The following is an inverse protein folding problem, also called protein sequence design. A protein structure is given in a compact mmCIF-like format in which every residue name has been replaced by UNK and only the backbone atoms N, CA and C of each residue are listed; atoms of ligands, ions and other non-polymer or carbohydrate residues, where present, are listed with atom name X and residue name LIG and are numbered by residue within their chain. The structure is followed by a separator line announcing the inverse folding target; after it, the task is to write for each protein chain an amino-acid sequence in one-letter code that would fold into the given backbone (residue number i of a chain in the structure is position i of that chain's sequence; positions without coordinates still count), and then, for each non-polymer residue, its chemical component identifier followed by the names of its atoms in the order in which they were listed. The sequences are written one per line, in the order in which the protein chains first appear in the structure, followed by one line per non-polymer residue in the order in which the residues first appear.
data_IF_422102975999
#
_entry.id   IF_422102975999
#
_cell.length_a   1.000
_cell.length_b   1.000
_cell.length_c   1.000
_cell.angle_alpha   90.00
_cell.angle_beta   90.00
_cell.angle_gamma   90.00
#
_symmetry.space_group_name_H-M   'P 1'
#
loop_
_entity.id
_entity.type
_entity.pdbx_description
1 polymer ?
#
# COMPACT_ATOMS: atom_id res chain seq x y z
N UNK A 1 -23.33 -8.42 1.84
CA UNK A 1 -23.77 -8.42 -0.31
C UNK A 1 -22.88 -8.21 -0.59
N UNK A 2 -22.93 -8.85 -1.98
CA UNK A 2 -22.27 -8.75 -3.15
C UNK A 2 -22.38 -7.28 -4.15
N UNK A 3 -21.71 -6.36 -4.89
CA UNK A 3 -21.91 -5.51 -5.35
C UNK A 3 -22.27 -5.49 -6.72
N UNK A 4 -21.97 -6.46 -7.31
CA UNK A 4 -22.86 -7.09 -8.76
C UNK A 4 -24.81 -7.64 -8.63
N UNK A 5 -24.78 -7.86 -7.03
CA UNK A 5 -26.27 -8.62 -6.79
C UNK A 5 -26.87 -7.24 -6.44
N UNK A 6 -26.36 -5.91 -6.08
CA UNK A 6 -27.44 -4.63 -5.46
C UNK A 6 -27.28 -3.98 -6.32
N UNK A 7 -28.96 -3.42 -6.14
CA UNK A 7 -29.20 -2.72 -7.13
C UNK A 7 -29.28 -0.93 -6.86
N UNK A 8 -28.58 -0.14 -7.11
CA UNK A 8 -28.23 1.20 -6.81
C UNK A 8 -29.76 1.84 -7.03
N UNK A 9 -30.76 1.66 -8.01
CA UNK A 9 -31.47 2.64 -8.20
C UNK A 9 -32.66 3.31 -7.31
N UNK A 10 -32.59 4.59 -7.64
CA UNK A 10 -33.33 5.30 -6.77
C UNK A 10 -32.52 5.41 -4.99
N UNK A 11 -31.62 5.07 -4.94
CA UNK A 11 -30.58 4.74 -3.90
C UNK A 11 -29.98 5.77 -3.45
N UNK A 12 -29.37 6.87 -2.27
CA UNK A 12 -28.18 7.34 -1.81
C UNK A 12 -26.91 6.43 -1.87
N UNK A 13 -26.24 6.28 -2.03
CA UNK A 13 -25.09 5.49 -2.16
C UNK A 13 -23.82 6.23 -1.55
N UNK A 14 -23.70 6.05 -0.45
CA UNK A 14 -21.82 6.68 -0.13
C UNK A 14 -21.07 5.72 0.06
N UNK A 15 -19.92 5.86 -0.86
CA UNK A 15 -18.65 5.30 -1.20
C UNK A 15 -17.13 5.63 -0.74
N UNK A 16 -16.94 4.85 -0.28
CA UNK A 16 -15.37 5.31 0.62
C UNK A 16 -14.41 5.14 -0.21
N UNK A 17 -13.79 6.38 -1.03
CA UNK A 17 -12.87 5.96 -2.02
C UNK A 17 -11.60 6.23 -1.71
N UNK A 18 -10.15 6.16 -2.20
CA UNK A 18 -9.05 6.70 -2.05
C UNK A 18 -8.21 7.56 -2.67
N UNK A 19 -8.76 9.28 -3.00
CA UNK A 19 -8.12 9.98 -3.72
C UNK A 19 -7.27 10.98 -3.45
N UNK A 20 -6.52 10.25 -2.88
CA UNK A 20 -5.05 10.98 -1.74
C UNK A 20 -3.97 10.65 -2.62
N UNK A 21 -4.05 11.52 -3.90
CA UNK A 21 -3.37 11.81 -5.19
C UNK A 21 -2.63 12.58 -4.89
N UNK A 22 -1.15 12.44 -5.56
CA UNK A 22 -0.23 13.75 -5.75
C UNK A 22 -0.61 15.14 -6.33
N UNK A 23 -0.61 15.95 -6.05
CA UNK A 23 -0.79 17.00 -6.40
C UNK A 23 0.53 18.07 -7.01
N UNK A 24 0.74 18.62 -8.17
CA UNK A 24 1.91 19.75 -8.46
C UNK A 24 1.61 21.26 -7.51
N UNK A 25 2.66 21.98 -7.85
CA UNK A 25 2.42 23.23 -7.21
C UNK A 25 1.68 24.16 -7.77
N UNK A 26 0.60 23.82 -8.87
CA UNK A 26 -0.38 24.22 -9.53
C UNK A 26 -1.70 23.42 -8.89
N UNK A 27 -1.73 22.56 -7.91
CA UNK A 27 -3.28 21.87 -7.49
C UNK A 27 -3.68 20.73 -8.73
N UNK A 28 -2.69 20.39 -9.77
CA UNK A 28 -3.36 19.49 -10.49
C UNK A 28 -2.43 17.96 -10.67
N UNK A 29 -3.41 17.01 -10.59
CA UNK A 29 -3.50 15.73 -10.13
C UNK A 29 -2.12 15.30 -11.22
N UNK A 30 -0.97 14.73 -10.62
CA UNK A 30 0.02 13.84 -11.58
C UNK A 30 -0.17 12.54 -11.87
N UNK A 31 -1.03 11.58 -10.88
CA UNK A 31 -0.90 10.51 -11.12
C UNK A 31 -2.71 10.26 -10.54
N UNK A 32 -3.13 9.79 -11.57
CA UNK A 32 -4.81 9.58 -11.71
C UNK A 32 -5.05 8.08 -10.99
N UNK A 33 -4.20 7.12 -10.75
CA UNK A 33 -4.23 5.72 -10.67
C UNK A 33 -5.22 5.63 -9.83
N UNK A 34 -5.53 6.23 -9.02
CA UNK A 34 -6.41 6.19 -7.61
C UNK A 34 -7.67 6.75 -7.97
N UNK A 35 -7.39 6.97 -8.90
CA UNK A 35 -9.03 7.79 -9.10
C UNK A 35 -9.40 6.75 -9.96
N UNK A 36 -8.60 6.61 -11.38
CA UNK A 36 -9.48 5.40 -12.19
C UNK A 36 -9.40 4.04 -11.37
N UNK A 37 -8.70 3.68 -10.27
CA UNK A 37 -9.30 2.17 -9.63
C UNK A 37 -10.22 2.59 -8.80
N UNK A 38 -11.07 3.53 -9.19
CA UNK A 38 -12.42 3.91 -8.63
C UNK A 38 -13.50 3.61 -9.22
N UNK A 39 -13.20 3.85 -10.28
CA UNK A 39 -14.21 4.20 -11.30
C UNK A 39 -15.38 3.34 -11.94
N UNK A 40 -14.84 1.76 -11.30
CA UNK A 40 -16.19 0.84 -12.01
C UNK A 40 -17.25 0.88 -10.98
N UNK A 41 -16.74 1.28 -9.96
CA UNK A 41 -18.05 1.23 -8.95
C UNK A 41 -18.69 2.01 -8.70
N UNK A 42 -18.26 3.52 -8.97
CA UNK A 42 -18.40 4.86 -8.93
C UNK A 42 -19.54 4.26 -10.36
N UNK A 43 -18.81 4.62 -11.31
CA UNK A 43 -19.79 3.82 -12.32
C UNK A 43 -21.05 2.27 -12.28
N UNK A 44 -21.25 1.91 -11.62
CA UNK A 44 -21.95 0.86 -10.87
C UNK A 44 -22.95 1.70 -10.50
N UNK A 45 -22.96 2.54 -9.59
CA UNK A 45 -23.92 3.64 -8.80
C UNK A 45 -25.06 4.20 -9.92
N UNK A 46 -24.17 4.93 -10.36
CA UNK A 46 -24.58 6.08 -11.66
C UNK A 46 -25.37 4.75 -12.54
N UNK A 47 -25.05 4.20 -13.08
CA UNK A 47 -25.43 3.34 -14.11
C UNK A 47 -26.53 2.78 -13.91
N UNK A 48 -26.77 1.76 -12.40
CA UNK A 48 -28.42 1.63 -11.96
C UNK A 48 -29.42 2.40 -11.67
N UNK A 49 -28.88 4.33 -12.17
CA UNK A 49 -29.63 4.97 -11.35
C UNK A 49 -29.84 5.47 -9.87
N UNK A 50 -28.48 5.36 -9.47
CA UNK A 50 -28.35 6.00 -7.74
C UNK A 50 -27.73 7.31 -8.07
N UNK A 51 -28.13 7.89 -6.62
CA UNK A 51 -26.95 9.51 -6.05
C UNK A 51 -26.11 9.05 -5.67
N UNK A 52 -24.99 9.16 -5.98
CA UNK A 52 -23.71 9.07 -5.80
C UNK A 52 -22.96 9.97 -4.66
N UNK A 53 -22.39 9.59 -3.49
CA UNK A 53 -21.59 10.61 -2.63
C UNK A 53 -20.86 9.83 -2.34
N UNK A 54 -19.70 10.69 -2.46
CA UNK A 54 -18.21 10.17 -2.61
C UNK A 54 -17.29 10.69 -1.19
N UNK A 55 -16.80 10.20 -0.83
CA UNK A 55 -16.59 10.91 0.80
C UNK A 55 -14.81 10.42 0.55
N UNK A 56 -13.45 10.73 0.74
CA UNK A 56 -12.07 10.61 0.79
C UNK A 56 -11.56 11.34 1.76
N UNK A 57 -10.32 11.07 1.61
CA UNK A 57 -9.32 12.13 2.51
C UNK A 57 -8.09 12.90 1.56
N UNK A 58 -7.39 13.38 1.60
CA UNK A 58 -5.74 14.22 1.49
C UNK A 58 -5.10 14.25 2.18
N UNK A 59 -3.89 13.63 2.26
CA UNK A 59 -2.53 14.06 3.13
C UNK A 59 -3.02 13.62 4.80
N UNK A 60 -2.67 14.69 5.50
CA UNK A 60 -2.31 14.24 6.88
C UNK A 60 -2.50 15.95 7.37
N UNK A 61 -3.70 16.72 7.43
CA UNK A 61 -4.20 18.23 8.01
C UNK A 61 -4.15 17.53 9.65
N UNK A 62 -4.08 16.71 10.20
CA UNK A 62 -4.44 16.83 11.97
C UNK A 62 -5.35 17.27 12.19
N UNK A 63 -6.21 17.27 11.80
CA UNK A 63 -7.78 17.99 12.34
C UNK A 63 -8.01 18.85 12.17
N UNK A 64 -7.25 19.95 11.06
CA UNK A 64 -7.39 21.24 10.57
C UNK A 64 -7.73 20.98 9.60
N UNK A 65 -8.45 22.14 9.36
CA UNK A 65 -8.65 22.81 7.61
C UNK A 65 -7.73 23.04 7.47
N UNK A 66 -7.32 22.76 5.99
CA UNK A 66 -5.93 22.92 5.03
C UNK A 66 -6.33 22.81 3.43
N UNK A 67 -6.43 24.59 3.27
CA UNK A 67 -6.57 24.91 1.45
C UNK A 67 -5.74 24.09 0.65
N UNK A 68 -4.49 23.22 0.99
CA UNK A 68 -3.73 22.70 0.15
C UNK A 68 -4.00 20.99 0.18
N UNK A 69 -4.66 21.24 1.26
CA UNK A 69 -5.66 19.61 1.15
C UNK A 69 -6.80 19.65 1.15
N UNK A 70 -7.48 20.26 0.79
CA UNK A 70 -8.92 20.25 0.32
C UNK A 70 -9.38 19.96 -0.83
N UNK A 71 -10.00 18.67 -0.91
CA UNK A 71 -10.32 17.72 -2.43
C UNK A 71 -10.88 18.69 -3.34
N UNK A 72 -11.70 20.05 -3.05
CA UNK A 72 -12.53 20.97 -4.50
C UNK A 72 -10.91 21.02 -5.21
N UNK A 73 -9.93 20.61 -5.03
CA UNK A 73 -8.79 20.96 -6.29
C UNK A 73 -8.71 19.74 -7.19
N UNK A 74 -9.60 18.51 -7.05
CA UNK A 74 -9.90 17.19 -7.88
C UNK A 74 -11.06 17.24 -8.44
N UNK A 75 -12.04 17.77 -7.95
CA UNK A 75 -13.50 18.37 -8.24
C UNK A 75 -13.93 17.99 -9.86
N UNK A 76 -12.74 19.26 -10.92
CA UNK A 76 -12.83 18.92 -12.09
C UNK A 76 -11.95 17.59 -12.46
N UNK A 77 -11.03 16.70 -12.01
CA UNK A 77 -10.49 15.78 -12.46
C UNK A 77 -11.40 14.78 -12.07
N UNK A 78 -12.28 14.52 -11.16
CA UNK A 78 -13.15 13.34 -10.64
C UNK A 78 -13.93 13.39 -12.03
N UNK A 79 -15.23 14.75 -11.99
CA UNK A 79 -15.00 14.67 -13.18
C UNK A 79 -15.50 13.78 -14.37
N UNK A 80 -13.92 15.13 -15.06
CA UNK A 80 -13.56 14.61 -16.18
C UNK A 80 -13.46 12.73 -16.49
N UNK A 81 -13.16 12.16 -15.67
CA UNK A 81 -12.49 10.59 -15.62
C UNK A 81 -13.99 9.92 -15.16
N UNK A 82 -14.97 10.69 -14.30
CA UNK A 82 -16.27 9.84 -14.63
C UNK A 82 -17.38 10.14 -14.89
N UNK A 83 -17.44 11.02 -16.14
CA UNK A 83 -17.87 11.21 -17.27
C UNK A 83 -19.43 12.18 -17.35
N UNK A 84 -19.49 12.24 -15.80
CA UNK A 84 -20.65 13.78 -15.06
C UNK A 84 -20.28 14.61 -14.16
N UNK A 85 -20.64 15.78 -14.13
CA UNK A 85 -20.44 16.67 -13.06
C UNK A 85 -20.47 16.55 -11.80
N UNK A 86 -19.44 16.60 -10.92
CA UNK A 86 -19.51 16.08 -9.60
C UNK A 86 -19.75 17.54 -8.93
N UNK A 87 -20.85 17.40 -7.94
CA UNK A 87 -20.99 18.43 -7.09
C UNK A 87 -19.91 18.85 -6.32
N UNK A 88 -19.93 19.54 -5.04
CA UNK A 88 -18.74 19.39 -4.26
C UNK A 88 -19.66 20.36 -3.24
N UNK A 89 -19.27 19.39 -1.73
CA UNK A 89 -20.09 19.82 -0.53
C UNK A 89 -18.69 20.19 0.33
N UNK A 90 -18.27 21.22 0.84
CA UNK A 90 -17.02 22.28 1.22
C UNK A 90 -16.96 22.15 2.93
N UNK A 91 -17.73 21.25 3.58
CA UNK A 91 -18.11 20.48 5.22
C UNK A 91 -18.70 19.27 4.57
N UNK A 92 -17.52 18.09 5.25
CA UNK A 92 -18.13 16.51 4.83
C UNK A 92 -19.30 16.70 6.05
N UNK A 93 -19.76 17.07 7.17
CA UNK A 93 -19.99 16.74 7.92
C UNK A 93 -21.46 17.90 8.63
N UNK A 94 -21.46 18.61 7.72
CA UNK A 94 -22.60 19.81 7.29
C UNK A 94 -23.19 19.73 5.55
N UNK A 95 -23.18 18.48 5.00
CA UNK A 95 -23.54 18.20 3.88
C UNK A 95 -25.14 18.47 3.40
N UNK A 96 -26.05 18.54 4.28
CA UNK A 96 -27.11 18.40 4.31
C UNK A 96 -28.29 18.82 3.23
N UNK A 97 -27.49 20.24 2.87
CA UNK A 97 -28.57 20.71 1.80
C UNK A 97 -28.23 20.50 0.57
N UNK A 98 -26.80 19.80 0.45
CA UNK A 98 -26.25 19.54 -0.80
C UNK A 98 -26.46 18.02 -1.13
N UNK A 99 -26.87 17.32 -0.33
CA UNK A 99 -27.07 15.83 -0.13
C UNK A 99 -28.92 15.38 -0.33
N UNK A 100 -29.46 16.46 0.13
CA UNK A 100 -30.66 16.76 0.12
C UNK A 100 -31.30 17.04 -1.59
N UNK A 101 -30.87 17.85 -1.88
CA UNK A 101 -30.52 17.97 -3.71
C UNK A 101 -30.19 17.24 -4.65
N UNK A 102 -29.19 16.52 -3.76
CA UNK A 102 -28.67 15.27 -5.15
C UNK A 102 -30.03 14.25 -5.68
N UNK A 103 -30.19 14.16 -6.87
CA UNK A 103 -30.85 13.54 -7.42
C UNK A 103 -30.39 12.09 -7.97
N UNK A 104 -30.90 10.80 -8.62
CA UNK A 104 -30.38 10.03 -9.20
C UNK A 104 -29.56 10.09 -10.64
N UNK A 105 -28.36 9.25 -10.70
CA UNK A 105 -27.68 9.88 -11.47
C UNK A 105 -27.17 11.05 -11.27
N UNK A 106 -26.82 11.85 -10.55
CA UNK A 106 -25.86 13.40 -9.94
C UNK A 106 -24.87 12.45 -9.04
N UNK A 107 -23.34 12.99 -8.85
CA UNK A 107 -22.61 13.06 -8.30
C UNK A 107 -22.19 14.08 -7.02
N UNK A 108 -21.86 13.93 -6.00
CA UNK A 108 -21.31 14.38 -4.80
C UNK A 108 -19.95 14.54 -4.69
N UNK A 109 -19.33 15.06 -4.04
CA UNK A 109 -17.96 14.92 -3.50
C UNK A 109 -17.82 15.59 -2.36
N UNK A 110 -17.75 14.62 -1.10
CA UNK A 110 -17.76 15.42 0.00
C UNK A 110 -16.12 16.51 0.45
N UNK A 111 -15.33 17.10 1.44
CA UNK A 111 -14.60 17.76 1.68
C UNK A 111 -14.20 17.27 2.44
N UNK A 112 -12.30 16.59 2.74
CA UNK A 112 -11.29 15.92 2.90
C UNK A 112 -12.02 15.51 4.36
N UNK A 113 -12.27 14.36 4.90
CA UNK A 113 -12.67 14.07 5.83
C UNK A 113 -11.84 14.22 7.08
N UNK A 114 -10.22 14.74 7.11
CA UNK A 114 -9.42 14.03 7.59
C UNK A 114 -9.39 15.63 8.22
N UNK A 115 -10.25 16.55 7.70
CA UNK A 115 -10.20 18.01 8.35
C UNK A 115 -10.97 18.17 10.09
N UNK A 116 -11.07 16.82 10.12
CA UNK A 116 -12.03 16.53 11.36
C UNK A 116 -10.75 15.41 12.32
N UNK A 117 -10.75 15.82 13.61
CA UNK A 117 -9.73 14.80 14.22
C UNK A 117 -11.13 13.28 14.65
N UNK A 118 -11.85 13.28 14.20
CA UNK A 118 -12.75 12.36 14.26
C UNK A 118 -12.67 11.45 13.30
N UNK A 119 -12.44 11.88 12.69
CA UNK A 119 -12.36 10.60 11.11
C UNK A 119 -10.97 9.61 11.56
N UNK A 120 -9.86 10.14 12.68
CA UNK A 120 -9.05 9.11 12.68
C UNK A 120 -9.01 9.02 14.32
N UNK A 121 -10.26 9.40 14.80
CA UNK A 121 -10.28 8.55 16.64
C UNK A 121 -9.42 9.29 17.22
N UNK A 122 -8.44 10.00 16.97
CA UNK A 122 -7.39 10.31 17.82
C UNK A 122 -6.88 11.65 18.33
N UNK A 123 -7.17 11.93 19.45
CA UNK A 123 -6.89 13.29 20.12
C UNK A 123 -6.17 14.42 19.95
N UNK A 124 -6.27 15.55 19.77
CA UNK A 124 -5.03 16.35 19.05
C UNK A 124 -4.82 17.37 20.08
N UNK A 125 -3.81 17.56 20.46
CA UNK A 125 -3.54 18.92 21.45
C UNK A 125 -2.86 17.94 22.54
N UNK A 126 -3.08 16.97 22.66
CA UNK A 126 -2.59 16.21 24.07
C UNK A 126 -1.64 15.07 24.29
N UNK A 127 -0.60 15.39 25.29
CA UNK A 127 0.43 14.39 24.82
C UNK A 127 0.20 13.19 24.91
N UNK A 128 1.21 12.37 23.89
CA UNK A 128 0.55 10.74 24.26
C UNK A 128 1.24 10.05 25.39
N UNK A 129 0.61 9.40 26.09
CA UNK A 129 1.31 8.49 27.25
C UNK A 129 0.79 8.86 28.62
N UNK A 130 -0.18 9.99 28.57
CA UNK A 130 -0.34 10.47 29.77
C UNK A 130 -1.62 10.56 30.11
N UNK A 131 -2.48 10.66 31.66
CA UNK A 131 -3.91 10.09 31.74
C UNK A 131 -4.85 10.70 30.97
N UNK A 132 -4.68 12.32 30.72
CA UNK A 132 -5.07 12.98 30.12
C UNK A 132 -5.48 12.74 28.43
N UNK A 133 -4.49 12.13 28.26
CA UNK A 133 -4.46 11.34 26.53
C UNK A 133 -5.68 10.04 26.82
N UNK A 134 -5.57 9.36 27.56
CA UNK A 134 -6.36 8.43 27.32
C UNK A 134 -7.90 9.02 27.94
N UNK A 135 -8.29 9.98 28.64
CA UNK A 135 -9.03 10.37 29.13
C UNK A 135 -9.55 11.01 27.04
N UNK A 136 -9.01 11.67 27.02
CA UNK A 136 -9.30 12.62 25.73
C UNK A 136 -9.45 11.20 24.57
N UNK A 137 -9.07 10.45 24.67
CA UNK A 137 -9.14 9.28 23.61
C UNK A 137 -10.34 8.50 24.40
N UNK A 138 -10.91 8.65 25.08
CA UNK A 138 -12.18 7.86 25.63
C UNK A 138 -13.11 8.46 24.83
N UNK A 139 -13.33 10.16 25.17
CA UNK A 139 -14.06 11.22 24.54
C UNK A 139 -13.99 10.95 23.30
N UNK A 140 -13.04 10.49 22.62
CA UNK A 140 -12.91 10.71 20.84
C UNK A 140 -13.19 9.95 20.23
N UNK A 141 -13.88 8.66 20.82
CA UNK A 141 -14.40 6.95 20.38
C UNK A 141 -16.08 7.98 20.47
N UNK A 142 -16.47 8.50 21.37
CA UNK A 142 -17.83 8.98 21.52
C UNK A 142 -18.02 9.45 20.14
N UNK A 143 -17.21 10.84 19.60
CA UNK A 143 -17.22 12.04 18.55
C UNK A 143 -17.07 11.16 17.60
N UNK A 144 -15.98 10.13 17.17
CA UNK A 144 -15.79 9.54 16.23
C UNK A 144 -17.45 8.85 15.62
N UNK A 145 -18.12 7.69 16.25
CA UNK A 145 -18.68 7.61 16.32
C UNK A 145 -20.41 8.85 15.89
N UNK A 146 -20.21 9.56 16.57
CA UNK A 146 -20.87 10.48 16.03
C UNK A 146 -20.80 11.17 14.71
N UNK A 147 -19.67 11.34 14.41
CA UNK A 147 -19.12 11.41 13.20
C UNK A 147 -19.38 10.45 12.11
N UNK A 148 -18.84 9.07 12.53
CA UNK A 148 -19.48 8.02 11.17
C UNK A 148 -20.97 8.25 11.18
N UNK A 149 -21.86 8.15 12.43
CA UNK A 149 -23.71 7.98 12.30
C UNK A 149 -23.62 9.75 11.80
N UNK A 150 -23.45 10.49 11.66
CA UNK A 150 -23.79 11.95 11.24
C UNK A 150 -22.98 11.49 9.12
N UNK A 151 -21.61 11.20 8.81
CA UNK A 151 -21.72 10.83 7.39
C UNK A 151 -22.82 9.62 6.69
N UNK A 152 -23.12 8.17 7.96
CA UNK A 152 -24.40 7.55 7.39
C UNK A 152 -25.53 7.71 7.09
N UNK A 153 -26.01 9.19 7.72
CA UNK A 153 -27.33 9.78 7.51
C UNK A 153 -27.30 10.50 6.43
N UNK A 154 -26.18 10.61 5.35
CA UNK A 154 -26.69 11.25 4.08
C UNK A 154 -27.33 9.69 3.05
N UNK A 155 -27.28 8.84 3.43
CA UNK A 155 -27.21 7.41 2.36
C UNK A 155 -27.84 6.34 2.79
N UNK A 156 -28.48 5.83 1.68
CA UNK A 156 -29.03 4.59 2.19
C UNK A 156 -28.23 2.97 2.52
N UNK A 157 -26.81 3.35 1.45
CA UNK A 157 -26.37 2.15 1.33
C UNK A 157 -24.38 2.68 1.46
N UNK A 158 -23.65 1.65 1.92
CA UNK A 158 -22.16 2.23 2.47
C UNK A 158 -21.40 1.00 1.65
N UNK A 159 -20.66 1.72 0.15
CA UNK A 159 -19.48 0.92 -0.04
C UNK A 159 -18.01 1.35 0.54
N UNK A 160 -17.49 0.27 0.67
CA UNK A 160 -15.85 0.72 0.84
C UNK A 160 -15.04 0.20 -0.02
N UNK A 161 -14.26 1.29 -0.92
CA UNK A 161 -13.62 0.80 -1.78
C UNK A 161 -12.43 1.86 -1.74
N UNK A 162 -12.00 1.48 -0.57
CA UNK A 162 -10.73 2.05 -0.58
C UNK A 162 -9.13 1.08 0.50
N UNK A 163 -8.67 0.02 -0.63
CA UNK A 163 -8.01 -0.26 0.22
C UNK A 163 -6.40 0.13 1.43
N UNK A 164 -6.20 1.07 0.42
CA UNK A 164 -5.02 1.61 1.14
C UNK A 164 -5.45 1.93 2.32
N UNK A 165 -6.71 2.04 3.22
CA UNK A 165 -7.39 2.82 4.38
C UNK A 165 -8.01 1.36 5.08
N UNK A 166 -7.86 0.53 4.94
CA UNK A 166 -8.59 -0.62 5.01
C UNK A 166 -8.27 -1.05 6.62
N UNK A 167 -6.82 -0.76 6.68
CA UNK A 167 -5.92 -1.33 7.57
C UNK A 167 -6.43 -0.51 9.08
N UNK A 168 -7.11 1.10 9.08
CA UNK A 168 -6.99 2.01 9.74
C UNK A 168 -8.93 1.91 10.16
N UNK A 169 -8.76 1.74 11.55
CA UNK A 169 -10.27 1.97 11.74
C UNK A 169 -10.82 3.28 11.96
N UNK A 170 -10.83 3.83 10.77
CA UNK A 170 -11.54 5.07 10.71
C UNK A 170 -12.74 5.20 11.03
N UNK A 171 -13.16 6.53 10.96
CA UNK A 171 -15.26 6.06 11.05
C UNK A 171 -15.40 6.55 9.91
N UNK A 172 -15.05 6.78 8.67
CA UNK A 172 -15.37 6.51 7.29
C UNK A 172 -15.13 5.12 6.88
N UNK A 173 -14.25 4.44 7.45
CA UNK A 173 -13.40 3.10 6.61
C UNK A 173 -14.04 1.80 7.70
N UNK A 174 -14.42 1.92 8.85
CA UNK A 174 -15.02 0.49 9.62
C UNK A 174 -15.83 1.14 10.32
N UNK A 175 -16.11 2.10 11.03
CA UNK A 175 -17.19 2.68 12.30
C UNK A 175 -18.47 2.96 11.59
N UNK A 176 -18.17 3.66 10.25
CA UNK A 176 -19.85 3.69 9.33
C UNK A 176 -20.71 2.86 9.35
N UNK A 177 -19.84 1.39 9.34
CA UNK A 177 -20.30 0.17 8.52
C UNK A 177 -21.20 -0.36 9.99
N UNK A 178 -21.08 0.09 11.22
CA UNK A 178 -21.85 -0.63 12.47
C UNK A 178 -23.75 0.48 12.00
N UNK A 179 -23.49 1.47 11.08
CA UNK A 179 -25.31 2.31 10.70
C UNK A 179 -25.48 1.50 10.08
N UNK A 180 -25.29 0.94 8.85
CA UNK A 180 -25.89 0.15 7.79
C UNK A 180 -25.90 -1.55 7.98
N UNK A 181 -27.13 -1.80 7.64
CA UNK A 181 -27.51 -3.65 7.78
C UNK A 181 -26.58 -4.49 6.54
N UNK A 182 -26.71 -5.63 6.73
CA UNK A 182 -26.07 -6.43 5.95
C UNK A 182 -26.11 -6.51 4.95
N UNK A 183 -27.14 -6.18 4.14
CA UNK A 183 -28.01 -5.94 3.06
C UNK A 183 -27.54 -4.51 2.31
N UNK A 184 -26.95 -3.62 3.10
CA UNK A 184 -26.75 -2.13 2.59
C UNK A 184 -25.43 -1.82 2.77
N UNK A 185 -24.54 -2.82 3.19
CA UNK A 185 -23.19 -2.33 2.96
C UNK A 185 -22.50 -3.75 2.29
N UNK A 186 -21.06 -3.06 1.58
CA UNK A 186 -20.37 -3.81 0.71
C UNK A 186 -19.24 -3.34 0.76
N UNK A 187 -17.83 -4.29 -0.24
CA UNK A 187 -17.17 -3.70 -0.95
C UNK A 187 -17.35 -3.27 -1.83
N UNK A 188 -16.73 -2.48 -2.89
CA UNK A 188 -16.66 -2.16 -3.90
C UNK A 188 -15.70 -2.56 -4.94
N UNK A 189 -16.07 -2.85 -5.94
CA UNK A 189 -14.61 -3.50 -7.09
C UNK A 189 -13.10 -3.79 -6.58
N UNK A 190 -12.92 -2.00 -6.21
CA UNK A 190 -11.18 -2.01 -6.13
C UNK A 190 -10.81 -2.90 -5.40
N UNK A 191 -11.71 -3.17 -3.68
CA UNK A 191 -11.59 -3.61 -2.47
C UNK A 191 -11.30 -5.18 -2.71
N UNK A 192 -12.81 -5.63 -3.51
CA UNK A 192 -13.14 -7.07 -4.21
C UNK A 192 -11.75 -7.46 -4.67
N UNK A 193 -11.11 -6.75 -5.80
CA UNK A 193 -9.76 -6.89 -6.73
C UNK A 193 -8.72 -7.29 -5.89
N UNK A 194 -8.76 -6.03 -4.43
CA UNK A 194 -7.39 -6.19 -3.74
C UNK A 194 -7.58 -7.51 -2.88
N UNK A 195 -8.89 -7.76 -2.03
CA UNK A 195 -8.80 -9.08 -1.54
C UNK A 195 -8.64 -10.33 -2.00
N UNK A 196 -9.53 -10.59 -3.12
CA UNK A 196 -8.82 -11.96 -3.89
C UNK A 196 -7.38 -11.93 -4.06
N UNK A 197 -6.71 -10.73 -4.92
CA UNK A 197 -5.26 -10.63 -4.94
C UNK A 197 -4.47 -11.18 -3.77
N UNK A 198 -4.76 -10.47 -2.61
CA UNK A 198 -4.34 -11.33 -1.22
C UNK A 198 -4.47 -12.39 -0.69
N UNK A 199 -6.02 -12.96 -1.38
CA UNK A 199 -6.68 -14.33 -0.44
C UNK A 199 -5.22 -15.19 -1.69
N UNK A 200 -5.40 -14.93 -3.04
CA UNK A 200 -4.47 -15.78 -4.02
C UNK A 200 -3.08 -16.15 -3.48
N UNK A 201 -2.44 -15.22 -2.71
CA UNK A 201 -0.75 -15.18 -2.01
C UNK A 201 -0.79 -15.75 -0.40
N UNK A 202 -1.89 -15.77 0.10
CA UNK A 202 -2.20 -16.11 1.20
C UNK A 202 -3.05 -17.63 1.53
N UNK A 203 -3.80 -17.78 0.60
CA UNK A 203 -4.75 -18.39 1.23
C UNK A 203 -5.10 -19.55 -0.20
N UNK A 204 -5.22 -18.99 -0.95
CA UNK A 204 -5.48 -19.67 -2.15
C UNK A 204 -4.01 -20.14 -2.92
N UNK A 205 -2.82 -20.74 -2.87
CA UNK A 205 -1.82 -20.46 -2.87
C UNK A 205 -1.25 -21.68 -3.75
N UNK A 206 -0.80 -21.92 -5.17
CA UNK A 206 -0.20 -21.88 -5.94
C UNK A 206 1.23 -22.50 -5.93
N UNK A 207 2.01 -23.65 -5.45
CA UNK A 207 3.53 -24.01 -5.51
C UNK A 207 4.10 -24.19 -6.79
N UNK A 208 5.44 -23.58 -6.85
CA UNK A 208 6.19 -22.93 -6.07
C UNK A 208 5.64 -21.48 -5.57
N UNK A 209 5.71 -21.35 -4.55
CA UNK A 209 5.41 -19.82 -4.15
C UNK A 209 7.04 -19.21 -3.89
N UNK A 210 6.85 -18.09 -3.92
CA UNK A 210 8.34 -17.40 -3.96
C UNK A 210 7.66 -16.08 -3.16
N UNK A 211 8.65 -15.42 -2.41
CA UNK A 211 8.18 -13.93 -1.95
C UNK A 211 9.67 -13.39 -2.27
N UNK A 212 10.02 -12.15 -2.57
CA UNK A 212 10.61 -10.88 -3.02
C UNK A 212 10.22 -9.98 -1.88
N UNK A 213 11.17 -9.91 -0.87
CA UNK A 213 11.50 -8.87 0.25
C UNK A 213 12.98 -7.89 0.39
N UNK A 214 12.40 -7.17 -0.25
CA UNK A 214 13.44 -5.77 -0.24
C UNK A 214 13.43 -4.66 0.95
N UNK A 215 14.33 -4.18 0.83
CA UNK A 215 14.30 -2.66 1.36
C UNK A 215 15.38 -2.40 2.69
N UNK A 216 15.23 -1.84 3.28
CA UNK A 216 16.72 -1.06 4.23
C UNK A 216 17.00 -1.88 5.20
N UNK A 217 15.50 -2.41 6.00
CA UNK A 217 16.17 -2.21 7.03
C UNK A 217 15.01 -4.27 7.60
N UNK A 218 15.82 -4.85 8.10
CA UNK A 218 14.91 -6.30 8.54
C UNK A 218 14.06 -5.90 9.68
N UNK A 219 14.12 -4.96 10.46
CA UNK A 219 13.33 -4.97 11.64
C UNK A 219 11.73 -4.24 11.25
N UNK A 220 11.73 -3.84 10.15
CA UNK A 220 10.95 -3.29 9.61
C UNK A 220 9.69 -4.08 8.75
N UNK A 221 10.64 -5.52 8.28
CA UNK A 221 9.68 -6.58 7.56
C UNK A 221 9.51 -8.10 8.20
N UNK A 222 10.34 -7.75 9.69
CA UNK A 222 10.23 -8.53 10.35
C UNK A 222 9.17 -9.83 10.64
N UNK A 223 7.80 -8.79 10.79
CA UNK A 223 6.21 -9.51 11.22
C UNK A 223 5.87 -10.43 9.30
N UNK A 224 6.30 -9.38 8.68
CA UNK A 224 6.23 -9.90 6.98
C UNK A 224 6.19 -11.56 7.25
N UNK A 225 7.71 -11.52 7.06
CA UNK A 225 8.93 -12.52 6.54
C UNK A 225 8.56 -13.93 7.89
N UNK A 226 8.21 -13.56 9.27
CA UNK A 226 7.55 -14.75 10.05
C UNK A 226 6.46 -15.02 9.33
N UNK A 227 5.75 -14.64 9.13
CA UNK A 227 4.50 -14.99 8.36
C UNK A 227 4.45 -15.60 6.81
N UNK A 228 4.65 -15.17 6.03
CA UNK A 228 5.29 -15.96 4.74
C UNK A 228 6.61 -17.00 5.39
N UNK A 229 6.88 -17.22 6.10
CA UNK A 229 7.58 -18.68 6.61
C UNK A 229 7.06 -19.65 6.79
N UNK A 230 5.64 -19.49 6.96
CA UNK A 230 4.79 -20.65 6.93
C UNK A 230 4.12 -20.95 6.02
N UNK A 231 4.19 -20.14 4.35
CA UNK A 231 3.35 -19.87 3.31
C UNK A 231 4.41 -20.44 1.87
N UNK A 232 5.37 -19.53 1.80
CA UNK A 232 6.06 -19.60 1.08
C UNK A 232 7.08 -21.00 0.81
N UNK A 233 7.85 -21.33 -0.53
CA UNK A 233 8.77 -22.42 -0.85
C UNK A 233 10.40 -21.71 -0.55
N UNK A 234 10.13 -20.69 -1.14
CA UNK A 234 11.62 -19.73 -1.35
C UNK A 234 10.91 -18.64 -0.81
N UNK A 235 12.09 -17.60 0.31
CA UNK A 235 12.21 -16.51 0.38
C UNK A 235 13.24 -15.65 -0.07
N UNK A 236 13.26 -14.83 -1.18
CA UNK A 236 14.30 -13.55 -1.55
C UNK A 236 14.37 -12.57 -0.84
N UNK A 237 15.43 -12.53 0.31
CA UNK A 237 15.63 -11.14 0.83
C UNK A 237 16.85 -10.12 0.05
N UNK A 238 16.19 -9.24 -0.07
CA UNK A 238 17.10 -8.27 -0.75
C UNK A 238 17.30 -6.55 -0.49
N UNK A 239 18.22 -5.97 -1.41
CA UNK A 239 18.59 -4.91 -0.57
C UNK A 239 19.03 -4.40 0.27
N UNK A 240 19.13 -3.23 1.27
CA UNK A 240 20.16 -3.03 2.17
C UNK A 240 19.99 -3.73 3.65
N UNK A 241 18.82 -4.28 3.62
CA UNK A 241 18.68 -5.39 4.94
C UNK A 241 19.56 -6.45 5.17
N UNK A 242 20.20 -7.17 3.45
CA UNK A 242 20.73 -7.86 3.44
C UNK A 242 21.99 -8.07 4.10
N UNK A 243 22.85 -6.77 4.45
CA UNK A 243 23.77 -6.37 5.03
C UNK A 243 23.64 -6.73 6.49
N UNK A 244 22.50 -6.45 6.81
CA UNK A 244 22.80 -7.38 8.45
C UNK A 244 22.60 -8.69 8.82
N UNK A 245 22.52 -9.65 7.34
CA UNK A 245 22.55 -11.03 7.39
C UNK A 245 24.35 -10.95 7.30
N UNK A 246 24.72 -10.69 6.51
CA UNK A 246 26.14 -10.65 6.28
C UNK A 246 26.94 -10.02 7.29
N UNK A 247 26.74 -9.41 7.96
CA UNK A 247 27.58 -8.84 9.75
C UNK A 247 27.13 -9.95 10.27
N UNK A 248 26.10 -9.87 10.41
CA UNK A 248 25.70 -11.29 11.58
C UNK A 248 26.70 -12.47 12.07
N UNK A 249 27.18 -13.05 9.87
CA UNK A 249 28.15 -13.92 9.89
C UNK A 249 29.43 -13.59 9.90
N UNK A 250 30.00 -12.31 10.50
CA UNK A 250 30.76 -11.83 10.89
C UNK A 250 31.63 -11.14 9.53
N UNK A 251 30.53 -10.63 8.50
CA UNK A 251 31.10 -10.41 7.14
C UNK A 251 31.61 -8.75 7.05
N UNK A 252 32.74 -8.44 6.50
CA UNK A 252 33.12 -6.71 6.47
C UNK A 252 31.63 -6.69 4.90
N UNK A 253 31.28 -4.98 5.43
CA UNK A 253 30.12 -4.43 4.53
C UNK A 253 30.45 -3.10 4.19
N UNK A 254 31.37 -2.88 4.91
CA UNK A 254 31.77 -1.40 4.09
C UNK A 254 31.57 -0.28 4.85
N UNK A 255 30.42 0.44 4.20
CA UNK A 255 29.48 2.06 4.93
C UNK A 255 28.39 1.30 4.71
N UNK A 256 27.95 0.12 4.36
CA UNK A 256 26.80 0.02 4.13
C UNK A 256 25.35 -0.05 5.35
N UNK A 257 24.55 0.19 5.20
CA UNK A 257 23.18 -0.02 6.00
C UNK A 257 23.20 -0.89 6.59
N UNK A 258 23.37 -0.88 8.01
CA UNK A 258 23.22 -2.45 8.49
C UNK A 258 21.95 -1.58 10.19
N UNK A 259 21.58 -2.64 10.41
CA UNK A 259 21.11 -2.87 11.72
C UNK A 259 21.78 -3.43 12.97
N UNK A 260 22.55 -3.02 13.45
CA UNK A 260 23.64 -3.83 14.37
C UNK A 260 22.71 -4.10 15.58
N UNK A 261 21.96 -3.53 16.27
CA UNK A 261 20.90 -4.36 17.19
C UNK A 261 20.15 -5.32 16.66
N UNK A 262 20.04 -5.48 15.44
CA UNK A 262 19.05 -7.03 14.85
C UNK A 262 20.25 -7.75 14.02
N UNK A 263 21.29 -8.36 14.49
CA UNK A 263 22.17 -9.22 14.12
C UNK A 263 21.19 -10.34 13.90
N UNK A 264 21.02 -10.45 15.46
CA UNK A 264 20.45 -11.55 16.25
C UNK A 264 19.06 -12.26 15.54
N UNK A 265 18.50 -10.73 15.29
CA UNK A 265 16.79 -11.34 14.36
C UNK A 265 17.53 -11.80 12.94
N UNK A 266 18.33 -11.78 12.34
CA UNK A 266 19.31 -12.40 11.13
C UNK A 266 18.78 -13.47 11.12
N UNK A 267 20.07 -13.86 12.34
CA UNK A 267 20.31 -14.95 12.42
C UNK A 267 18.94 -16.02 12.91
N UNK A 268 17.87 -15.63 13.13
CA UNK A 268 16.78 -16.00 13.72
C UNK A 268 15.53 -16.29 12.69
N UNK A 269 15.97 -15.35 11.68
CA UNK A 269 15.16 -15.84 10.05
C UNK A 269 15.64 -16.94 9.67
N UNK A 270 16.99 -16.70 9.30
CA UNK A 270 17.32 -18.10 9.01
C UNK A 270 17.02 -19.25 9.69
N UNK A 271 17.48 -19.55 10.63
CA UNK A 271 17.47 -20.40 11.53
C UNK A 271 15.49 -21.06 11.32
N UNK A 272 14.74 -19.89 11.07
CA UNK A 272 13.12 -20.17 10.92
C UNK A 272 13.17 -20.60 10.02
N UNK A 273 13.57 -20.02 8.68
CA UNK A 273 13.31 -20.51 7.44
C UNK A 273 14.30 -21.93 7.53
N UNK A 274 15.21 -22.49 7.99
CA UNK A 274 15.75 -24.18 7.76
C UNK A 274 14.58 -24.61 8.77
N UNK A 275 13.94 -24.56 9.57
CA UNK A 275 13.33 -25.40 10.31
C UNK A 275 11.77 -25.30 9.92
N UNK A 276 11.46 -24.54 8.74
CA UNK A 276 10.48 -24.55 8.11
C UNK A 276 10.69 -25.48 6.68
N UNK A 277 11.88 -25.97 6.72
CA UNK A 277 12.42 -26.18 4.92
C UNK A 277 12.04 -25.14 4.01
N UNK A 278 11.79 -23.26 4.05
CA UNK A 278 12.06 -22.81 3.19
C UNK A 278 13.55 -22.37 2.69
N UNK A 279 13.74 -22.29 1.27
CA UNK A 279 14.75 -21.64 0.99
C UNK A 279 14.74 -20.58 0.98
N UNK A 280 15.82 -20.03 1.55
CA UNK A 280 15.91 -18.77 1.88
C UNK A 280 17.14 -18.15 0.77
N UNK A 281 17.27 -17.31 -0.25
CA UNK A 281 18.07 -16.69 -1.12
C UNK A 281 18.45 -15.38 -0.55
N UNK A 282 19.78 -15.34 -0.41
CA UNK A 282 20.83 -13.81 -0.53
C UNK A 282 20.95 -13.81 -1.48
N UNK A 283 21.77 -12.43 -1.74
CA UNK A 283 22.46 -12.06 -2.89
C UNK A 283 24.21 -12.25 -2.32
N UNK A 284 24.56 -12.52 -2.90
CA UNK A 284 26.56 -13.12 -2.95
C UNK A 284 27.66 -12.66 -3.30
N UNK A 285 26.93 -11.00 -3.94
CA UNK A 285 26.95 -10.11 -4.44
C UNK A 285 26.86 -8.83 -4.52
N UNK A 286 27.65 -7.57 -4.47
CA UNK A 286 27.08 -6.12 -4.41
C UNK A 286 27.41 -5.31 -5.15
N UNK A 287 26.67 -4.67 -5.86
CA UNK A 287 27.25 -3.05 -6.74
C UNK A 287 27.07 -2.00 -5.62
N UNK A 288 28.77 -1.59 -5.35
CA UNK A 288 29.08 -0.35 -4.42
C UNK A 288 29.61 0.02 -4.84
N UNK A 289 29.44 1.66 -4.24
CA UNK A 289 30.27 2.88 -4.77
C UNK A 289 30.73 3.61 -3.61
N UNK A 290 32.05 4.83 -3.71
CA UNK A 290 31.86 5.57 -2.79
C UNK A 290 32.06 6.70 -2.45
N UNK A 291 30.71 6.51 -3.61
CA UNK A 291 29.98 8.38 -2.79
C UNK A 291 28.68 8.51 -3.75
N UNK A 292 27.48 8.51 -2.75
CA UNK A 292 26.20 8.51 -3.36
C UNK A 292 25.35 9.07 -2.32
N UNK A 293 24.41 10.27 -2.80
CA UNK A 293 23.53 10.69 -1.93
C UNK A 293 22.40 10.53 -2.19
N UNK A 294 22.04 9.67 -1.00
CA UNK A 294 20.42 9.63 -0.58
C UNK A 294 19.33 10.82 -1.16
N UNK A 295 19.40 11.99 -0.61
CA UNK A 295 18.73 12.60 -1.14
C UNK A 295 18.55 13.09 -1.97
N UNK A 296 19.69 13.42 -3.52
CA UNK A 296 19.18 13.50 -4.61
C UNK A 296 19.47 12.26 -5.41
N UNK A 297 19.35 10.76 -5.04
CA UNK A 297 19.66 9.67 -5.56
C UNK A 297 20.10 9.65 -6.59
N UNK A 298 21.28 10.44 -6.48
CA UNK A 298 22.66 10.58 -7.53
C UNK A 298 24.09 9.78 -6.94
N UNK A 299 24.80 9.40 -7.97
CA UNK A 299 26.32 9.40 -7.64
C UNK A 299 26.96 10.74 -7.92
N UNK A 300 27.94 11.24 -7.20
CA UNK A 300 28.52 12.18 -6.70
C UNK A 300 29.67 11.90 -7.62
N UNK A 301 29.82 13.15 -8.10
CA UNK A 301 31.23 13.65 -8.91
C UNK A 301 32.60 12.71 -8.46
N UNK A 302 33.22 12.15 -9.25
CA UNK A 302 34.74 11.78 -8.76
C UNK A 302 34.53 10.29 -8.25
N UNK A 303 33.17 9.73 -7.73
CA UNK A 303 32.98 8.41 -6.68
C UNK A 303 33.18 7.35 -8.34
N UNK A 304 33.62 6.14 -7.43
CA UNK A 304 33.99 5.23 -8.09
C UNK A 304 32.81 4.24 -7.46
N UNK A 305 32.33 3.03 -8.43
CA UNK A 305 31.48 2.08 -8.64
C UNK A 305 32.25 0.87 -9.10
N UNK A 306 32.35 -0.60 -8.09
CA UNK A 306 32.94 -1.92 -7.64
C UNK A 306 32.04 -2.89 -7.42
N UNK A 307 31.95 -4.08 -7.86
CA UNK A 307 31.29 -5.00 -7.68
C UNK A 307 32.12 -5.84 -6.32
N UNK A 308 31.28 -5.73 -5.48
CA UNK A 308 31.73 -6.70 -3.85
C UNK A 308 31.50 -8.09 -3.77
N UNK A 309 32.18 -9.39 -3.24
CA UNK A 309 31.05 -10.43 -2.31
C UNK A 309 30.38 -9.38 -1.37
N UNK A 310 29.41 -9.76 -1.17
CA UNK A 310 28.22 -8.73 -0.15
C UNK A 310 28.80 -9.27 1.23
N UNK A 311 29.86 -9.69 1.83
CA UNK A 311 30.17 -10.28 2.77
C UNK A 311 31.56 -9.82 2.81
N UNK A 312 32.11 -9.26 2.41
CA UNK A 312 34.50 -8.33 1.91
C UNK A 312 33.79 -7.45 0.90
N UNK A 313 32.62 -6.44 1.61
CA UNK A 313 32.74 -4.91 0.87
C UNK A 313 34.06 -4.05 1.79
N UNK A 314 34.49 -2.84 1.08
CA UNK A 314 35.78 -2.63 1.46
C UNK A 314 35.51 -1.32 2.21
N UNK A 315 36.06 -0.54 3.49
CA UNK A 315 35.74 0.38 4.02
C UNK A 315 35.82 1.76 2.59
N UNK A 316 34.73 2.22 3.44
CA UNK A 316 34.37 3.79 2.36
C UNK A 316 33.82 3.42 0.83
N UNK A 317 33.15 1.81 0.83
CA UNK A 317 31.90 1.65 -0.03
C UNK A 317 30.63 1.31 0.49
N UNK A 318 29.75 2.01 -0.10
CA UNK A 318 28.00 1.30 0.22
C UNK A 318 27.98 0.41 -0.37
N UNK A 319 27.14 -0.47 0.04
CA UNK A 319 26.47 -1.35 -1.48
C UNK A 319 24.81 -0.73 -1.66
N UNK A 320 25.09 -0.74 -3.12
CA UNK A 320 23.51 0.05 -3.16
C UNK A 320 22.49 -0.86 -4.29
N UNK A 321 23.28 -2.12 -4.79
CA UNK A 321 22.36 -2.84 -5.58
C UNK A 321 22.82 -4.16 -5.70
N UNK A 322 21.98 -5.14 -6.01
CA UNK A 322 22.51 -6.77 -6.27
C UNK A 322 22.93 -6.81 -7.76
N UNK A 323 24.83 -7.46 -7.26
CA UNK A 323 25.73 -7.71 -8.22
C UNK A 323 25.11 -8.71 -9.52
N UNK A 324 25.96 -8.94 -10.04
CA UNK A 324 25.70 -10.05 -11.32
C UNK A 324 25.41 -11.46 -11.10
N UNK A 325 25.84 -12.20 -10.20
CA UNK A 325 25.77 -13.24 -9.72
C UNK A 325 24.25 -13.35 -8.73
N UNK A 326 24.31 -12.51 -8.27
CA UNK A 326 22.72 -12.39 -7.15
C UNK A 326 21.95 -12.02 -8.42
N UNK A 327 22.01 -11.47 -9.37
CA UNK A 327 20.72 -10.85 -9.98
C UNK A 327 20.49 -12.54 -10.72
N UNK A 328 21.10 -13.21 -10.96
CA UNK A 328 21.11 -14.73 -11.87
C UNK A 328 20.46 -15.85 -10.62
N UNK A 329 20.55 -15.53 -9.36
CA UNK A 329 20.19 -15.99 -8.41
C UNK A 329 18.78 -16.52 -7.82
N UNK A 330 19.04 -14.51 -8.17
CA UNK A 330 17.43 -14.43 -7.75
C UNK A 330 16.69 -14.78 -9.11
N UNK A 331 16.70 -14.36 -10.41
CA UNK A 331 16.44 -15.39 -11.45
C UNK A 331 15.78 -16.41 -11.60
N UNK A 332 16.87 -17.22 -11.03
CA UNK A 332 16.45 -18.88 -11.10
C UNK A 332 15.81 -19.27 -10.19
N UNK A 333 15.94 -18.69 -8.84
CA UNK A 333 14.88 -18.43 -7.59
C UNK A 333 13.71 -18.24 -7.88
N UNK A 334 13.48 -17.84 -9.05
CA UNK A 334 11.77 -17.15 -9.27
C UNK A 334 11.54 -18.39 -10.76
N UNK A 335 12.37 -18.85 -11.29
CA UNK A 335 12.22 -19.39 -12.84
C UNK A 335 10.67 -20.96 -12.07
N UNK A 336 10.01 -20.89 -12.62
CA UNK A 336 9.02 -22.03 -12.36
C UNK A 336 8.13 -21.54 -11.49
N UNK A 337 8.48 -20.56 -10.61
CA UNK A 337 7.12 -19.87 -9.72
C UNK A 337 5.65 -20.24 -10.02
N UNK A 338 4.67 -20.57 -8.78
CA UNK A 338 3.32 -20.40 -9.54
C UNK A 338 2.58 -19.10 -8.82
N UNK A 339 2.67 -18.52 -7.65
CA UNK A 339 2.68 -17.98 -6.89
C UNK A 339 3.90 -16.72 -6.60
N UNK A 340 3.70 -15.52 -6.77
CA UNK A 340 4.77 -14.79 -6.55
C UNK A 340 4.13 -13.66 -5.91
N UNK A 341 5.20 -13.02 -4.87
CA UNK A 341 5.01 -11.78 -4.02
C UNK A 341 6.34 -10.61 -4.05
N UNK A 342 5.95 -9.61 -4.82
CA UNK A 342 7.29 -8.79 -4.66
C UNK A 342 6.92 -7.68 -3.79
N UNK A 343 7.43 -7.26 -2.32
CA UNK A 343 7.29 -5.89 -1.62
C UNK A 343 9.15 -5.39 -1.63
N UNK A 344 9.99 -4.51 -2.15
CA UNK A 344 10.52 -3.80 -2.32
C UNK A 344 11.33 -3.96 -3.21
N UNK A 345 12.48 -3.14 -3.47
CA UNK A 345 13.66 -3.40 -4.43
C UNK A 345 14.16 -3.85 -3.74
N UNK A 346 15.77 -4.62 -4.51
CA UNK A 346 16.76 -5.17 -4.84
C UNK A 346 18.49 -3.86 -4.64
N UNK A 347 18.02 -2.79 -5.19
CA UNK A 347 19.21 -1.82 -4.74
C UNK A 347 18.13 -0.45 -4.97
N UNK A 348 18.93 0.95 -4.72
CA UNK A 348 18.66 2.23 -4.95
C UNK A 348 17.98 2.57 -6.40
N UNK A 349 17.06 2.32 -6.67
CA UNK A 349 16.43 1.39 -8.39
C UNK A 349 16.27 3.34 -9.04
N UNK A 350 16.11 4.24 -7.99
CA UNK A 350 15.90 5.19 -8.33
C UNK A 350 16.71 6.21 -9.28
N UNK A 351 18.47 5.46 -9.25
CA UNK A 351 19.57 5.52 -9.98
C UNK A 351 19.83 4.97 -10.36
N UNK A 352 20.10 5.10 -12.15
CA UNK A 352 19.97 4.36 -12.99
C UNK A 352 21.04 3.41 -12.95
N UNK A 353 22.40 3.68 -12.39
CA UNK A 353 23.27 2.62 -12.19
C UNK A 353 23.15 1.33 -11.06
N UNK A 354 21.76 1.73 -10.36
CA UNK A 354 21.58 0.84 -9.28
C UNK A 354 20.35 0.26 -9.33
N UNK A 355 19.44 -0.01 -10.39
CA UNK A 355 18.66 -0.42 -11.20
C UNK A 355 18.93 -1.88 -11.50
N UNK A 356 19.85 -2.77 -12.21
CA UNK A 356 19.53 -3.73 -12.10
C UNK A 356 19.61 -4.70 -11.66
N UNK A 357 19.47 -4.79 -10.13
CA UNK A 357 19.52 -5.74 -9.35
C UNK A 357 17.34 -6.00 -9.37
N UNK A 358 16.91 -4.42 -9.06
CA UNK A 358 15.87 -4.67 -9.13
C UNK A 358 14.78 -4.99 -10.84
N UNK A 359 15.77 -4.50 -11.85
CA UNK A 359 15.54 -5.19 -12.99
C UNK A 359 15.33 -6.69 -13.44
N UNK A 360 16.20 -7.05 -13.18
CA UNK A 360 16.19 -8.30 -12.91
C UNK A 360 15.41 -9.25 -12.01
N UNK A 361 14.80 -9.09 -11.02
CA UNK A 361 13.62 -9.43 -10.38
C UNK A 361 12.14 -8.85 -11.50
N UNK A 362 12.46 -7.62 -11.72
CA UNK A 362 10.69 -7.68 -12.19
C UNK A 362 11.04 -8.41 -13.79
N UNK A 363 11.94 -8.47 -14.17
CA UNK A 363 12.40 -9.30 -15.68
C UNK A 363 11.73 -10.82 -15.94
N UNK A 364 12.05 -11.34 -14.45
CA UNK A 364 11.91 -12.74 -14.14
C UNK A 364 10.81 -12.75 -13.46
N UNK A 365 10.01 -12.01 -12.77
CA UNK A 365 8.80 -12.24 -12.37
C UNK A 365 7.52 -12.12 -13.61
N UNK A 366 7.56 -10.96 -14.76
CA UNK A 366 7.34 -10.61 -16.08
C UNK A 366 7.29 -12.12 -16.87
N UNK A 367 8.05 -12.59 -16.73
CA UNK A 367 8.33 -13.94 -17.40
C UNK A 367 7.22 -15.27 -16.84
N UNK A 368 7.66 -15.58 -15.70
CA UNK A 368 7.19 -16.39 -14.87
C UNK A 368 5.26 -16.29 -14.87
N UNK A 369 4.91 -14.90 -14.83
CA UNK A 369 3.57 -14.53 -15.00
C UNK A 369 3.45 -14.59 -16.56
N UNK A 370 4.24 -14.63 -17.78
CA UNK A 370 3.77 -14.96 -19.01
C UNK A 370 3.76 -16.87 -18.89
N UNK A 371 4.03 -17.43 -17.99
CA UNK A 371 3.45 -18.95 -17.96
C UNK A 371 3.33 -19.25 -16.97
N UNK A 372 2.18 -18.36 -16.75
CA UNK A 372 1.40 -18.62 -15.75
C UNK A 372 1.14 -18.36 -14.63
N UNK A 373 2.16 -17.55 -13.63
CA UNK A 373 2.23 -18.02 -12.56
C UNK A 373 1.53 -16.51 -11.93
N UNK A 374 0.85 -16.49 -11.03
CA UNK A 374 -0.02 -15.46 -10.14
C UNK A 374 1.42 -14.35 -9.52
N UNK A 375 1.03 -13.29 -9.83
CA UNK A 375 2.05 -11.99 -9.13
C UNK A 375 1.59 -10.99 -8.76
N UNK A 376 1.89 -10.84 -7.24
CA UNK A 376 1.28 -9.39 -7.09
C UNK A 376 2.51 -9.04 -6.57
N UNK A 377 2.40 -7.69 -6.74
CA UNK A 377 3.23 -6.55 -6.85
C UNK A 377 2.61 -5.65 -5.42
N UNK A 378 3.26 -5.18 -4.72
CA UNK A 378 3.54 -4.51 -3.55
C UNK A 378 4.32 -3.36 -2.83
N UNK A 379 3.62 -2.44 -2.34
CA UNK A 379 4.77 -1.20 -1.58
C UNK A 379 4.98 -0.81 -2.48
N UNK A 380 4.66 1.02 -2.53
CA UNK A 380 5.49 1.96 -3.01
C UNK A 380 6.63 1.81 -4.05
N UNK A 381 7.49 1.33 -3.61
CA UNK A 381 8.72 1.14 -4.29
C UNK A 381 8.87 0.36 -5.63
N UNK A 382 8.73 -0.92 -4.98
CA UNK A 382 7.84 -1.93 -5.99
C UNK A 382 7.41 -1.74 -6.98
N UNK A 383 6.04 -1.08 -6.90
CA UNK A 383 5.33 -0.40 -7.58
C UNK A 383 5.95 1.07 -8.50
N UNK A 384 6.78 1.90 -7.92
CA UNK A 384 7.65 2.31 -8.29
C UNK A 384 8.66 1.87 -9.85
N UNK A 385 9.84 0.89 -9.02
CA UNK A 385 10.14 -0.11 -9.64
C UNK A 385 9.27 -0.66 -11.56
N UNK A 386 7.94 -1.26 -10.78
CA UNK A 386 7.37 -1.60 -12.50
C UNK A 386 7.04 -0.96 -13.40
N UNK A 387 6.25 -0.07 -12.73
CA UNK A 387 6.57 1.50 -13.66
C UNK A 387 7.61 1.95 -14.15
N UNK A 388 8.84 1.86 -13.45
CA UNK A 388 10.11 3.00 -14.46
C UNK A 388 10.40 2.02 -15.14
N UNK A 389 10.42 0.35 -15.12
CA UNK A 389 10.54 -0.38 -15.93
C UNK A 389 9.53 -0.80 -17.26
N UNK A 390 8.46 -0.36 -17.19
CA UNK A 390 7.42 -0.48 -18.48
C UNK A 390 6.65 -2.33 -17.78
N UNK A 391 7.19 -2.48 -16.99
CA UNK A 391 6.49 -4.03 -17.02
C UNK A 391 5.23 -4.33 -16.16
N UNK A 392 4.41 -3.03 -15.75
CA UNK A 392 3.11 -2.92 -15.52
C UNK A 392 1.74 -4.10 -16.21
N UNK A 393 1.92 -3.88 -16.92
CA UNK A 393 1.28 -4.98 -17.94
C UNK A 393 1.56 -6.56 -18.21
N UNK A 394 2.86 -6.97 -17.48
CA UNK A 394 3.59 -7.93 -17.60
C UNK A 394 3.31 -8.66 -16.03
N UNK A 395 2.84 -8.20 -15.00
CA UNK A 395 2.38 -8.66 -13.91
C UNK A 395 0.37 -9.11 -13.38
N UNK A 396 0.11 -9.71 -12.59
CA UNK A 396 -0.90 -10.28 -12.79
C UNK A 396 -1.71 -9.02 -11.80
N UNK A 397 -1.41 -8.25 -11.11
CA UNK A 397 -1.83 -7.34 -9.87
C UNK A 397 -0.90 -6.36 -9.35
N UNK A 398 -1.10 -5.07 -9.09
CA UNK A 398 -0.25 -4.26 -8.65
C UNK A 398 -1.51 -3.56 -7.86
N UNK A 399 -0.71 -3.79 -6.03
CA UNK A 399 -1.61 -3.45 -5.45
C UNK A 399 -1.32 -2.48 -5.02
N UNK A 400 -2.32 -1.15 -5.14
CA UNK A 400 -2.91 0.33 -4.50
C UNK A 400 -2.66 0.26 -2.85
N UNK A 401 -2.68 -0.71 -2.14
CA UNK A 401 -2.77 -0.75 -0.68
C UNK A 401 -2.13 -0.04 0.21
N UNK A 402 -0.58 -0.31 -0.20
CA UNK A 402 0.48 0.25 0.61
C UNK A 402 0.69 -0.32 1.67
N UNK A 403 0.45 0.07 3.18
CA UNK A 403 0.87 -0.07 4.18
C UNK A 403 -0.51 -1.50 4.32
N UNK A 404 -1.88 -1.54 4.26
CA UNK A 404 -3.12 -2.13 4.50
C UNK A 404 -2.59 -3.41 3.82
N UNK A 405 -1.82 -3.49 2.78
CA UNK A 405 -1.46 -4.77 1.81
C UNK A 405 -0.51 -5.83 2.83
N UNK A 406 0.74 -4.80 3.57
CA UNK A 406 1.77 -5.25 4.08
C UNK A 406 0.77 -5.71 5.52
N UNK A 407 0.21 -5.33 6.27
CA UNK A 407 -0.76 -5.64 7.65
C UNK A 407 -1.29 -6.98 7.07
N UNK A 408 -2.30 -7.10 6.21
CA UNK A 408 -2.82 -8.16 5.26
C UNK A 408 -1.82 -9.14 5.37
N UNK A 409 -0.53 -9.02 4.66
CA UNK A 409 0.34 -10.01 4.53
C UNK A 409 0.94 -10.77 5.72
N UNK A 410 1.18 -9.49 6.97
CA UNK A 410 1.47 -9.85 8.24
C UNK A 410 0.14 -11.10 9.32
N UNK A 411 -0.51 -11.32 8.14
CA UNK A 411 -1.73 -12.31 8.78
C UNK A 411 -2.89 -11.23 9.96
N UNK A 412 -2.53 -10.45 9.92
CA UNK A 412 -3.61 -9.00 10.75
C UNK A 412 -4.94 -9.10 9.89
N UNK A 413 -5.92 -8.88 10.93
CA UNK A 413 -7.11 -8.58 10.05
C UNK A 413 -7.50 -6.83 9.90
N UNK A 414 -8.03 -6.31 8.88
CA UNK A 414 -8.09 -5.00 8.45
C UNK A 414 -9.45 -4.90 8.89
N UNK A 415 -9.67 -3.96 10.13
CA UNK A 415 -10.92 -3.24 10.06
C UNK A 415 -11.78 -2.75 9.35
N UNK A 416 -11.74 -2.04 7.87
CA UNK A 416 -12.27 -1.86 7.28
C UNK A 416 -12.84 -2.62 6.19
N UNK A 417 -12.10 -3.93 6.23
CA UNK A 417 -12.56 -5.47 5.64
C UNK A 417 -13.59 -6.37 6.49
N UNK A 418 -13.04 -6.60 7.57
CA UNK A 418 -13.88 -6.87 8.78
C UNK A 418 -15.21 -5.96 8.87
N UNK A 419 -15.33 -4.68 9.08
CA UNK A 419 -16.67 -4.30 8.81
C UNK A 419 -17.97 -4.49 8.45
N UNK A 420 -17.16 -5.28 7.05
CA UNK A 420 -18.34 -4.77 6.09
C UNK A 420 -18.82 -6.99 5.85
N UNK A 421 -17.66 -8.02 6.00
CA UNK A 421 -17.82 -9.04 6.48
C UNK A 421 -18.07 -9.55 7.61
N UNK A 422 -18.17 -9.20 9.11
CA UNK A 422 -18.80 -9.64 9.96
C UNK A 422 -17.99 -10.22 10.70
#
# INVERSE_FOLDING_TARGET
MNIDQFNFAGKKAIVRVDFNVPLNENGVVTDETRIKGALPTLKKVLADGGALIMMSHMGKPKGKVKKELSLSQIVKNVSDNLGVEVKFAGDCANADAEVAALKPGEALLLENLRFYPEEEGKPVGVEKGTPEYEEAKKEMKGRQKDFAKKLASYADCYVMDAFGTAHRKHASTAVIADYFDADNKMLGYLMEKEVNAVDNVLNNIKRPFVAIMGGSKVSSKIGIIENLLGKVDKLILCGGMTYTFAKAHGGEIGDSIVELDKLDVALGVEKMAAEKGVELVLGTDSVCCTGYDFKTFSVKEGAQIKVFPSNAIEAGWDGLDAGPESREKFAAAIEGAKTILWNGPAGCFECEEFTPGSRAIGDAIAKATAEGAFSLIGGGDSVACVNKFGLADNVSYISTGGGALLEAIEGKVLPGIAAIKG
#
